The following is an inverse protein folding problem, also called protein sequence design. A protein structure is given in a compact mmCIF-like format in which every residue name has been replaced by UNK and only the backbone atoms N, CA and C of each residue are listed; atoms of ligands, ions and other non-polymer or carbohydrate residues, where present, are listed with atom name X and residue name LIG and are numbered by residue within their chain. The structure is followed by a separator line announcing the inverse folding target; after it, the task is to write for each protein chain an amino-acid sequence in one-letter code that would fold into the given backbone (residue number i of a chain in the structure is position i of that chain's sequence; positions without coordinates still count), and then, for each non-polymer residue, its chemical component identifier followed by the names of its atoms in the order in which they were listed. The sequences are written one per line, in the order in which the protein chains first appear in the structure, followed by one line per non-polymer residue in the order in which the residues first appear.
data_IF_124261775868
#
_entry.id   IF_124261775868
#
_cell.length_a   1.000
_cell.length_b   1.000
_cell.length_c   1.000
_cell.angle_alpha   90.00
_cell.angle_beta   90.00
_cell.angle_gamma   90.00
#
_symmetry.space_group_name_H-M   'P 1'
#
loop_
_entity.id
_entity.type
_entity.pdbx_description
1 polymer ?
#
# COMPACT_ATOMS: atom_id res chain seq x y z
N UNK A 1 29.53 -26.41 -17.95
CA UNK A 1 28.28 -25.35 -17.90
C UNK A 1 26.85 -25.96 -18.36
N UNK A 2 25.93 -26.25 -18.13
CA UNK A 2 24.91 -26.78 -18.68
C UNK A 2 24.33 -25.72 -20.16
N UNK A 3 23.62 -26.36 -21.25
CA UNK A 3 23.31 -25.58 -22.08
C UNK A 3 22.26 -24.95 -21.78
N UNK A 4 21.02 -24.75 -20.83
CA UNK A 4 19.95 -24.42 -20.75
C UNK A 4 20.21 -23.09 -19.68
N UNK A 5 21.33 -23.44 -18.58
CA UNK A 5 21.80 -22.12 -17.98
C UNK A 5 22.68 -21.11 -18.79
N UNK A 6 23.39 -21.48 -19.85
CA UNK A 6 24.14 -20.40 -20.65
C UNK A 6 22.79 -19.64 -21.52
N UNK A 7 21.58 -20.22 -21.96
CA UNK A 7 20.40 -19.74 -22.69
C UNK A 7 19.77 -18.83 -21.12
N UNK A 8 19.33 -19.24 -20.31
CA UNK A 8 18.99 -17.94 -19.30
C UNK A 8 19.79 -16.92 -19.08
N UNK A 9 20.97 -17.28 -19.11
CA UNK A 9 22.00 -16.24 -18.52
C UNK A 9 21.93 -14.86 -19.57
N UNK A 10 22.14 -15.61 -21.07
CA UNK A 10 21.96 -14.62 -21.95
C UNK A 10 20.65 -13.75 -22.20
N UNK A 11 19.47 -14.16 -21.47
CA UNK A 11 18.30 -13.80 -21.68
C UNK A 11 18.49 -12.78 -20.62
N UNK A 12 18.60 -13.30 -18.95
CA UNK A 12 18.38 -12.17 -18.04
C UNK A 12 19.62 -10.77 -18.58
N UNK A 13 20.78 -11.14 -19.38
CA UNK A 13 21.71 -10.70 -19.57
C UNK A 13 20.84 -8.66 -20.64
N UNK A 14 19.85 -9.74 -21.07
CA UNK A 14 19.36 -8.47 -22.19
C UNK A 14 18.15 -7.63 -21.33
N UNK A 15 17.39 -7.92 -20.88
CA UNK A 15 16.61 -7.85 -20.24
C UNK A 15 16.98 -6.70 -19.29
N UNK A 16 15.80 -5.39 -19.53
CA UNK A 16 16.18 -3.96 -18.57
C UNK A 16 15.84 -4.11 -17.01
N UNK A 17 16.52 -3.56 -16.60
CA UNK A 17 16.62 -3.26 -14.74
C UNK A 17 15.54 -3.28 -14.47
N UNK A 18 15.15 -3.56 -13.37
CA UNK A 18 14.48 -3.87 -12.63
C UNK A 18 13.94 -2.14 -12.21
N UNK A 19 12.65 -1.54 -12.11
CA UNK A 19 12.24 -0.66 -11.55
C UNK A 19 10.57 -0.34 -11.35
N UNK A 20 10.77 0.03 -9.65
CA UNK A 20 9.43 -0.23 -9.12
C UNK A 20 8.83 0.67 -9.68
N UNK A 21 7.14 0.06 -9.31
CA UNK A 21 5.47 1.15 -9.36
C UNK A 21 6.11 1.71 -8.62
N UNK A 22 6.31 1.98 -7.36
CA UNK A 22 6.54 3.30 -6.58
C UNK A 22 7.93 3.32 -6.07
N UNK A 23 8.81 4.37 -6.43
CA UNK A 23 9.21 5.85 -5.90
C UNK A 23 9.70 5.33 -4.63
N UNK A 24 11.12 4.54 -4.09
CA UNK A 24 11.19 3.86 -2.32
C UNK A 24 10.93 5.88 -1.79
N UNK A 25 11.70 6.81 -2.42
CA UNK A 25 11.47 8.14 -1.59
C UNK A 25 10.04 9.00 -1.64
N UNK A 26 9.00 7.98 -2.60
CA UNK A 26 7.87 8.69 -2.68
C UNK A 26 6.81 7.71 -1.14
N UNK A 27 7.33 6.62 -0.82
CA UNK A 27 6.63 5.98 0.18
C UNK A 27 6.39 6.40 1.73
N UNK A 28 7.40 7.00 1.87
CA UNK A 28 6.95 8.11 3.60
C UNK A 28 5.65 8.77 3.59
N UNK A 29 5.52 9.64 2.38
CA UNK A 29 4.37 10.53 1.86
C UNK A 29 3.48 9.92 1.88
N UNK A 30 3.03 8.68 1.16
CA UNK A 30 2.46 8.33 0.65
C UNK A 30 1.25 7.67 2.36
N UNK A 31 2.24 6.83 2.68
CA UNK A 31 2.03 6.53 4.31
C UNK A 31 1.63 7.61 5.16
N UNK A 32 1.80 8.65 5.21
CA UNK A 32 1.61 9.82 5.93
C UNK A 32 0.02 9.90 5.52
N UNK A 33 -0.09 10.41 4.43
CA UNK A 33 -1.29 10.55 3.93
C UNK A 33 -2.36 9.45 3.97
N UNK A 34 -2.24 8.37 3.74
CA UNK A 34 -3.15 7.15 3.75
C UNK A 34 -3.31 7.36 5.04
N UNK A 35 -2.36 7.27 5.95
CA UNK A 35 -2.73 6.99 7.48
C UNK A 35 -3.33 8.54 8.50
N UNK A 36 -2.68 9.35 7.97
CA UNK A 36 -3.50 10.68 8.20
C UNK A 36 -5.04 10.68 8.08
N UNK A 37 -5.46 9.82 6.80
CA UNK A 37 -6.92 10.37 6.11
C UNK A 37 -7.54 9.05 7.01
N UNK A 38 -6.65 7.87 6.66
CA UNK A 38 -7.41 7.01 8.01
C UNK A 38 -7.88 7.32 9.33
N UNK A 39 -7.00 8.36 9.66
CA UNK A 39 -7.38 8.77 11.06
C UNK A 39 -8.11 9.54 10.94
N UNK A 40 -9.01 10.77 10.35
CA UNK A 40 -9.48 11.55 9.91
C UNK A 40 -11.48 10.69 9.87
N UNK A 41 -10.69 9.44 8.86
CA UNK A 41 -11.96 8.63 8.97
C UNK A 41 -12.61 8.04 10.16
N UNK A 42 -11.62 7.39 10.89
CA UNK A 42 -12.04 6.56 12.09
C UNK A 42 -12.71 7.57 13.46
N UNK A 43 -12.19 8.89 13.40
CA UNK A 43 -12.24 9.93 14.00
C UNK A 43 -13.84 10.18 13.11
N UNK A 44 -14.42 10.64 12.36
CA UNK A 44 -15.57 10.41 11.67
C UNK A 44 -16.50 9.63 12.12
N UNK A 45 -16.19 8.60 11.86
CA UNK A 45 -17.03 7.37 12.40
C UNK A 45 -17.54 6.81 13.48
N UNK A 46 -16.46 7.68 14.37
CA UNK A 46 -16.97 7.56 15.72
C UNK A 46 -17.58 8.70 15.82
N UNK A 47 -17.66 10.13 15.32
CA UNK A 47 -19.02 10.70 15.53
C UNK A 47 -19.96 10.74 15.00
N UNK A 48 -20.04 9.52 13.95
CA UNK A 48 -20.83 9.83 13.18
C UNK A 48 -22.80 9.29 13.79
N UNK A 49 -23.87 9.98 14.01
CA UNK A 49 -24.87 9.68 14.58
C UNK A 49 -25.50 7.88 13.75
N UNK A 50 -25.53 7.03 15.06
CA UNK A 50 -25.96 5.70 14.28
C UNK A 50 -27.78 5.94 14.04
N UNK A 51 -27.62 5.44 12.74
CA UNK A 51 -28.96 5.54 11.44
C UNK A 51 -29.67 3.67 11.96
N UNK A 52 -30.96 3.58 11.84
CA UNK A 52 -31.51 2.29 11.55
C UNK A 52 -30.83 1.52 10.44
N UNK A 53 -30.62 2.23 9.51
CA UNK A 53 -30.04 1.26 8.34
C UNK A 53 -27.96 2.16 8.05
N UNK A 54 -27.18 0.80 8.46
CA UNK A 54 -25.90 1.78 8.52
C UNK A 54 -25.17 1.86 6.99
N UNK A 55 -25.74 2.04 6.37
CA UNK A 55 -25.27 2.53 4.88
C UNK A 55 -23.94 3.14 4.99
N UNK A 56 -24.02 4.26 5.46
CA UNK A 56 -22.70 5.36 6.02
C UNK A 56 -22.00 4.42 6.94
N UNK A 57 -22.10 4.46 7.55
CA UNK A 57 -21.28 3.55 9.05
C UNK A 57 -20.50 2.58 8.32
N UNK A 58 -20.75 1.69 6.92
CA UNK A 58 -20.53 0.56 6.66
C UNK A 58 -19.56 1.14 5.10
N UNK A 59 -19.93 2.26 4.54
CA UNK A 59 -19.15 2.69 3.26
C UNK A 59 -17.99 3.82 4.63
N UNK A 60 -17.75 4.05 5.44
CA UNK A 60 -17.00 5.28 5.96
C UNK A 60 -15.85 4.24 6.88
N UNK A 61 -16.60 2.50 7.23
CA UNK A 61 -15.26 1.64 7.83
C UNK A 61 -14.81 1.24 6.49
N UNK A 62 -14.98 0.67 5.80
CA UNK A 62 -14.58 0.11 4.39
C UNK A 62 -13.65 0.88 3.87
N UNK A 63 -13.87 1.95 3.65
CA UNK A 63 -13.17 2.98 3.12
C UNK A 63 -11.98 3.10 3.95
N UNK A 64 -11.80 3.72 5.38
CA UNK A 64 -11.11 3.68 6.35
C UNK A 64 -9.95 2.25 6.37
N UNK A 65 -10.44 0.91 6.16
CA UNK A 65 -9.88 -0.04 6.18
C UNK A 65 -9.29 0.11 5.30
N UNK A 66 -9.36 -0.16 3.68
CA UNK A 66 -8.67 0.06 2.81
C UNK A 66 -7.26 0.89 2.81
N UNK A 67 -7.54 2.21 3.29
CA UNK A 67 -6.68 3.16 3.42
C UNK A 67 -5.21 3.00 4.14
N UNK A 68 -6.28 2.14 5.62
CA UNK A 68 -5.27 1.72 6.86
C UNK A 68 -4.46 0.88 6.22
N UNK A 69 -4.86 -0.33 5.41
CA UNK A 69 -3.71 -1.53 4.61
C UNK A 69 -3.19 -1.01 4.07
N UNK A 70 -3.33 -0.29 2.83
CA UNK A 70 -2.31 0.65 2.26
C UNK A 70 -1.21 1.24 3.07
N UNK A 71 -1.68 1.94 3.79
CA UNK A 71 -0.97 3.28 4.65
C UNK A 71 0.07 2.17 5.86
N UNK A 72 -0.39 1.16 6.03
CA UNK A 72 0.57 0.33 6.81
C UNK A 72 1.55 -0.51 6.14
N UNK A 73 1.18 -0.65 4.80
CA UNK A 73 2.29 -1.37 3.91
C UNK A 73 3.33 -0.52 3.49
N UNK A 74 2.48 0.65 3.16
CA UNK A 74 3.52 2.06 2.73
C UNK A 74 4.57 2.57 4.24
N UNK A 75 4.05 2.57 4.75
CA UNK A 75 4.75 2.80 6.37
C UNK A 75 5.90 1.61 6.63
N UNK A 76 5.84 0.52 6.25
CA UNK A 76 6.66 -0.55 6.63
C UNK A 76 7.76 -0.92 5.87
N UNK A 77 7.41 -0.69 4.89
CA UNK A 77 8.42 -0.20 3.20
C UNK A 77 9.09 1.01 3.47
N UNK A 78 8.53 2.38 3.73
CA UNK A 78 9.60 3.31 4.31
C UNK A 78 10.58 2.75 5.58
N UNK A 79 10.07 2.18 6.31
CA UNK A 79 10.87 1.99 7.96
C UNK A 79 12.06 1.02 7.66
N UNK A 80 12.04 0.58 6.19
CA UNK A 80 13.04 -0.60 5.77
C UNK A 80 12.67 -1.91 6.16
N UNK A 81 11.44 -2.52 6.79
CA UNK A 81 11.00 -4.02 7.13
C UNK A 81 11.27 -4.38 5.54
N UNK A 82 10.77 -3.90 4.53
CA UNK A 82 10.05 -4.41 2.85
C UNK A 82 9.75 -6.09 3.01
N UNK A 83 8.72 -5.47 3.06
CA UNK A 83 7.82 -6.53 2.61
C UNK A 83 7.66 -7.41 1.19
#
# INVERSE_FOLDING_TARGET
MSSSYASTKALHSALPAFSPIVPVGLLPYLAALLLASTFALAFYFSTLPKDTIPIRETAVASTASILAGFGVVALFCSAGVYV
#
